data_IF_516682420691
#
_entry.id   IF_516682420691
#
_cell.length_a   1.000
_cell.length_b   1.000
_cell.length_c   1.000
_cell.angle_alpha   90.00
_cell.angle_beta   90.00
_cell.angle_gamma   90.00
#
_symmetry.space_group_name_H-M   'P 1'
#
loop_
_entity.id
_entity.type
_entity.pdbx_description
1 polymer ?
#
# COMPACT_ATOMS: atom_id res chain seq x y z
N UNK A 1 -42.21 36.91 3.76
CA UNK A 1 -41.55 36.86 3.85
C UNK A 1 -41.31 36.04 3.76
N UNK A 2 -40.70 35.71 3.90
CA UNK A 2 -39.77 35.08 3.42
C UNK A 2 -39.33 34.10 3.71
N UNK A 3 -38.77 33.80 3.03
CA UNK A 3 -37.84 33.52 3.45
C UNK A 3 -37.15 32.02 3.40
N UNK A 4 -36.99 32.09 3.10
CA UNK A 4 -36.50 31.92 3.23
C UNK A 4 -35.84 30.46 3.06
N UNK A 5 -35.31 30.44 2.96
CA UNK A 5 -35.10 29.82 2.45
C UNK A 5 -34.05 29.61 2.17
N UNK A 6 -33.93 29.27 2.65
CA UNK A 6 -33.01 29.10 2.15
C UNK A 6 -32.22 28.29 2.63
N UNK A 7 -32.14 28.23 2.43
CA UNK A 7 -31.21 27.14 3.05
C UNK A 7 -30.81 26.75 2.70
N UNK A 8 -30.57 25.76 2.60
CA UNK A 8 -29.93 25.44 2.54
C UNK A 8 -29.34 24.66 1.82
N UNK A 9 -29.08 24.25 2.11
CA UNK A 9 -28.21 24.30 1.68
C UNK A 9 -27.40 23.45 1.84
N UNK A 10 -26.95 23.52 1.99
CA UNK A 10 -26.23 22.65 2.16
C UNK A 10 -25.86 21.85 2.02
N UNK A 11 -25.55 21.92 3.01
CA UNK A 11 -24.82 21.56 2.74
C UNK A 11 -24.10 20.15 2.07
N UNK A 12 -24.04 20.36 1.74
CA UNK A 12 -23.92 19.14 1.06
C UNK A 12 -22.73 18.81 1.39
N UNK A 13 -21.94 18.68 1.51
CA UNK A 13 -20.78 18.49 1.76
C UNK A 13 -20.52 17.17 1.71
N UNK A 14 -19.90 16.93 1.05
CA UNK A 14 -19.41 16.04 0.76
C UNK A 14 -18.52 15.31 1.17
N UNK A 15 -18.36 15.00 1.46
CA UNK A 15 -17.37 14.25 2.36
C UNK A 15 -17.25 13.52 1.48
N UNK A 16 -16.44 13.33 1.08
CA UNK A 16 -16.07 12.82 0.66
C UNK A 16 -14.66 12.08 0.99
N UNK A 17 -15.13 11.10 1.28
CA UNK A 17 -15.12 10.31 1.55
C UNK A 17 -13.23 10.42 0.86
N UNK A 18 -12.82 10.42 1.65
CA UNK A 18 -11.79 10.22 1.35
C UNK A 18 -11.25 9.04 1.73
N UNK A 19 -10.47 8.18 0.98
CA UNK A 19 -9.80 7.30 1.56
C UNK A 19 -8.86 7.94 2.06
N UNK A 20 -7.87 7.10 2.69
CA UNK A 20 -6.87 7.45 3.49
C UNK A 20 -5.67 7.30 1.93
N UNK A 21 -4.81 8.69 3.02
CA UNK A 21 -3.67 8.77 2.02
C UNK A 21 -2.51 7.79 2.32
N UNK A 22 -2.58 7.47 0.34
CA UNK A 22 -1.35 6.13 0.46
C UNK A 22 -0.16 5.85 1.03
N UNK A 23 0.58 4.75 2.04
CA UNK A 23 1.35 4.50 2.59
C UNK A 23 2.35 4.36 1.76
N UNK A 24 3.57 4.74 2.26
CA UNK A 24 4.69 3.63 1.37
C UNK A 24 5.51 2.97 2.65
N UNK A 25 6.15 1.93 2.75
CA UNK A 25 6.79 1.29 3.79
C UNK A 25 7.73 0.61 2.58
N UNK A 26 8.83 0.55 2.96
CA UNK A 26 10.33 -0.13 2.09
C UNK A 26 10.42 -1.29 3.48
N UNK A 27 10.49 -2.35 2.70
CA UNK A 27 10.62 -3.27 3.67
C UNK A 27 12.51 -4.44 2.91
N UNK A 28 13.19 -4.55 3.75
CA UNK A 28 14.28 -5.34 3.66
C UNK A 28 13.88 -7.09 3.84
N UNK A 29 14.45 -7.19 2.36
CA UNK A 29 14.00 -8.60 1.66
C UNK A 29 15.06 -9.66 2.00
N UNK A 30 15.26 -10.85 2.42
CA UNK A 30 16.02 -11.29 2.69
C UNK A 30 15.74 -12.73 1.30
N UNK A 31 16.76 -13.55 0.79
CA UNK A 31 16.86 -14.38 -0.03
C UNK A 31 17.10 -13.81 -1.55
N UNK A 32 17.12 -12.76 -1.38
CA UNK A 32 16.70 -11.78 -2.84
C UNK A 32 18.11 -11.62 -3.63
N UNK A 33 18.63 -13.37 -4.28
CA UNK A 33 19.74 -13.52 -4.64
C UNK A 33 19.71 -14.21 -5.78
N UNK A 34 18.62 -14.09 -6.88
CA UNK A 34 18.45 -14.09 -8.26
C UNK A 34 17.84 -13.37 -9.00
N UNK A 35 18.26 -13.49 -9.91
CA UNK A 35 17.53 -12.51 -11.47
C UNK A 35 16.10 -12.70 -11.17
N UNK A 36 15.75 -13.76 -11.19
CA UNK A 36 13.77 -13.06 -11.18
C UNK A 36 13.44 -13.13 -9.44
N UNK A 37 14.24 -13.36 -8.58
CA UNK A 37 13.35 -13.05 -7.66
C UNK A 37 12.88 -11.35 -7.07
N UNK A 38 13.08 -10.65 -8.17
CA UNK A 38 12.55 -9.45 -7.66
C UNK A 38 11.14 -9.45 -8.33
N UNK A 39 10.96 -10.16 -9.52
CA UNK A 39 9.86 -9.97 -9.89
C UNK A 39 8.81 -10.74 -9.24
N UNK A 40 9.37 -12.36 -8.50
CA UNK A 40 8.27 -13.23 -7.53
C UNK A 40 8.19 -12.19 -6.41
N UNK A 41 8.78 -11.16 -5.86
CA UNK A 41 8.37 -10.58 -4.71
C UNK A 41 7.27 -9.40 -5.17
N UNK A 42 7.71 -8.85 -6.55
CA UNK A 42 6.82 -7.89 -6.84
C UNK A 42 5.40 -8.14 -7.41
N UNK A 43 5.13 -9.45 -7.89
CA UNK A 43 3.76 -10.34 -8.05
C UNK A 43 3.41 -10.50 -6.80
N UNK A 44 3.86 -10.92 -6.04
CA UNK A 44 3.67 -11.50 -3.95
C UNK A 44 3.00 -10.07 -4.01
N UNK A 45 3.53 -9.01 -3.99
CA UNK A 45 2.81 -8.16 -2.67
C UNK A 45 1.63 -7.47 -4.16
N UNK A 46 1.71 -7.45 -5.31
CA UNK A 46 0.79 -6.94 -6.12
C UNK A 46 -0.47 -7.98 -5.74
N UNK A 47 -0.41 -8.86 -5.02
CA UNK A 47 -1.90 -9.76 -5.35
C UNK A 47 -2.26 -8.98 -3.52
N UNK A 48 -1.47 -8.55 -2.71
CA UNK A 48 -2.54 -8.05 -1.31
C UNK A 48 -3.22 -6.83 -1.99
N UNK A 49 -4.77 -7.43 -0.97
CA UNK A 49 -5.07 -5.96 -1.69
C UNK A 49 -4.94 -4.47 -0.97
N UNK A 50 -5.46 -3.71 -1.84
CA UNK A 50 -4.92 -2.07 -1.65
C UNK A 50 -3.46 -1.84 -1.60
N UNK A 51 -2.77 -2.49 -1.84
CA UNK A 51 -1.23 -2.53 -2.82
C UNK A 51 -1.48 -1.91 -4.34
N UNK A 52 -1.03 -0.68 -4.21
CA UNK A 52 -1.01 0.29 -5.77
C UNK A 52 0.47 0.30 -6.89
N UNK A 53 1.45 -0.44 -5.34
CA UNK A 53 2.29 -0.31 -6.42
C UNK A 53 3.52 -0.80 -5.62
N UNK A 54 4.32 -1.41 -6.28
CA UNK A 54 5.22 -2.25 -5.67
C UNK A 54 6.84 -2.43 -6.43
N UNK A 55 8.00 -1.81 -5.93
CA UNK A 55 9.04 -1.43 -6.44
C UNK A 55 10.37 -2.12 -5.61
N UNK A 56 10.46 -3.18 -6.44
CA UNK A 56 11.86 -3.76 -5.98
C UNK A 56 13.73 -3.49 -6.50
N UNK A 57 14.12 -3.54 -5.34
CA UNK A 57 15.89 -2.35 -5.49
C UNK A 57 16.25 -3.81 -5.33
N UNK A 58 16.39 -4.36 -6.28
CA UNK A 58 17.65 -5.66 -6.36
C UNK A 58 19.23 -5.63 -5.67
N UNK A 59 19.97 -4.19 -5.90
CA UNK A 59 20.91 -3.96 -5.52
C UNK A 59 20.88 -3.60 -3.64
N UNK A 60 19.83 -3.34 -3.34
CA UNK A 60 19.90 -2.46 -2.13
C UNK A 60 18.86 -3.74 -1.21
N UNK A 61 18.33 -4.95 -1.80
CA UNK A 61 17.48 -5.67 -1.54
C UNK A 61 16.24 -5.25 -0.46
N UNK A 62 15.50 -4.04 -1.59
CA UNK A 62 14.36 -3.56 -0.74
C UNK A 62 13.18 -3.52 -1.71
N UNK A 63 11.85 -3.61 -0.98
CA UNK A 63 10.65 -3.33 -1.53
C UNK A 63 10.04 -2.31 -1.29
N UNK A 64 9.73 -1.62 -1.77
CA UNK A 64 9.18 0.14 -1.78
C UNK A 64 7.53 -0.29 -2.19
N UNK A 65 6.95 -0.25 -1.07
CA UNK A 65 5.14 -0.80 -1.56
C UNK A 65 4.82 0.65 -1.15
N UNK A 66 3.97 0.91 -2.06
CA UNK A 66 2.44 1.86 -1.89
C UNK A 66 1.14 1.36 -1.61
N UNK A 67 0.88 1.53 -0.72
CA UNK A 67 -0.77 1.11 -0.35
C UNK A 67 -1.67 1.11 0.31
N UNK A 68 -2.78 1.18 0.52
CA UNK A 68 -3.76 2.04 0.87
C UNK A 68 -3.84 1.38 2.07
N UNK A 69 -3.46 1.97 3.49
CA UNK A 69 -3.77 1.73 4.70
C UNK A 69 -4.92 0.85 5.02
N UNK A 70 -5.99 1.27 4.69
CA UNK A 70 -8.02 1.09 5.08
C UNK A 70 -8.00 -0.31 4.46
N UNK A 71 -6.67 -0.75 3.34
CA UNK A 71 -6.86 -2.42 3.05
C UNK A 71 -6.19 -3.08 3.59
N UNK A 72 -5.09 -2.66 3.58
CA UNK A 72 -3.44 -3.22 3.27
C UNK A 72 -2.36 -2.67 4.88
N UNK A 73 -1.95 -3.67 5.50
CA UNK A 73 -0.81 -3.34 6.72
C UNK A 73 0.74 -3.73 6.33
N UNK A 74 1.68 -2.70 6.85
CA UNK A 74 2.87 -3.30 7.03
C UNK A 74 2.52 -4.75 7.00
N UNK A 75 2.39 -5.50 8.07
CA UNK A 75 2.56 -6.51 8.39
C UNK A 75 1.54 -7.92 7.45
N UNK A 76 0.80 -7.14 6.14
CA UNK A 76 0.04 -8.31 5.27
C UNK A 76 1.14 -8.12 4.33
N UNK A 77 2.17 -7.38 4.00
CA UNK A 77 3.45 -7.12 2.92
C UNK A 77 4.59 -8.10 3.40
N UNK A 78 4.35 -7.82 4.89
CA UNK A 78 6.04 -8.64 5.23
C UNK A 78 5.36 -10.47 4.77
N UNK A 79 4.24 -10.54 5.24
CA UNK A 79 3.10 -12.01 5.46
C UNK A 79 3.37 -12.40 3.82
N UNK A 80 3.19 -11.64 2.60
CA UNK A 80 3.20 -12.19 1.63
C UNK A 80 4.44 -12.40 0.88
N UNK A 81 5.48 -11.29 1.42
CA UNK A 81 6.64 -11.71 1.07
C UNK A 81 7.56 -13.06 1.60
N UNK A 82 7.06 -13.48 2.42
CA UNK A 82 7.61 -14.48 3.93
C UNK A 82 6.91 -15.67 3.18
N UNK A 83 5.80 -15.93 2.60
CA UNK A 83 4.84 -16.75 1.88
C UNK A 83 5.45 -17.30 0.96
N UNK A 84 5.98 -16.19 0.16
CA UNK A 84 6.67 -16.40 -0.98
C UNK A 84 8.16 -16.79 -1.12
N UNK A 85 9.12 -17.20 0.05
CA UNK A 85 10.00 -17.60 0.41
C UNK A 85 11.23 -16.58 0.81
N UNK A 86 10.45 -15.47 0.53
CA UNK A 86 11.46 -13.85 0.52
C UNK A 86 11.28 -13.10 2.05
N UNK A 87 11.41 -14.08 3.08
CA UNK A 87 11.09 -12.84 4.22
C UNK A 87 11.74 -11.23 4.63
N UNK A 88 10.92 -10.72 5.25
CA UNK A 88 11.37 -9.28 5.18
C UNK A 88 10.80 -8.45 6.94
N UNK A 89 11.63 -7.22 6.84
CA UNK A 89 11.07 -6.46 7.70
C UNK A 89 10.85 -5.26 7.60
N UNK A 90 9.96 -4.48 7.81
CA UNK A 90 10.01 -2.95 7.72
C UNK A 90 11.36 -2.48 8.01
N UNK A 91 11.33 -1.50 7.00
CA UNK A 91 12.41 -0.49 7.20
C UNK A 91 12.24 0.83 8.16
N UNK A 92 12.71 0.80 8.95
CA UNK A 92 12.29 2.42 10.19
C UNK A 92 13.39 3.31 9.42
#
# INVERSE_FOLDING_TARGET
MRHPVASLLVAALPFVAQAAPPQTAVLDVQNMTCGLCPVTIKKSLEKVPGVSQARIDFDKKTATVTFDADKASAAALVKATTDAGFPSAVRK
#
